data_IF_298340900928
#
_entry.id   IF_298340900928
#
_cell.length_a   1.000
_cell.length_b   1.000
_cell.length_c   1.000
_cell.angle_alpha   90.00
_cell.angle_beta   90.00
_cell.angle_gamma   90.00
#
_symmetry.space_group_name_H-M   'P 1'
#
loop_
_entity.id
_entity.type
_entity.pdbx_description
1 polymer ?
#
# COMPACT_ATOMS: atom_id res chain seq x y z
N UNK A 1 -28.81 7.77 65.91
CA UNK A 1 -28.36 7.77 64.25
C UNK A 1 -29.49 6.94 63.56
N UNK A 2 -29.84 7.68 62.40
CA UNK A 2 -31.24 7.66 61.70
C UNK A 2 -30.63 6.62 61.11
N UNK A 3 -31.24 5.69 60.78
CA UNK A 3 -31.10 4.19 59.54
C UNK A 3 -31.31 4.64 58.41
N UNK A 4 -30.05 5.23 57.65
CA UNK A 4 -30.37 5.58 55.80
C UNK A 4 -31.28 4.21 55.09
N UNK A 5 -31.79 4.54 54.84
CA UNK A 5 -33.30 3.67 53.80
C UNK A 5 -32.36 2.88 52.87
N UNK A 6 -32.60 1.42 52.66
CA UNK A 6 -31.62 0.80 51.51
C UNK A 6 -32.01 1.66 50.08
N UNK A 7 -30.96 2.14 49.73
CA UNK A 7 -31.35 2.57 48.03
C UNK A 7 -32.03 1.59 47.09
N UNK A 8 -33.03 1.10 47.02
CA UNK A 8 -33.17 0.26 45.35
C UNK A 8 -33.18 1.22 44.57
N UNK A 9 -32.12 0.54 43.53
CA UNK A 9 -32.06 0.67 41.91
C UNK A 9 -33.21 -0.18 41.16
N UNK A 10 -34.10 0.31 40.71
CA UNK A 10 -34.83 0.13 39.82
C UNK A 10 -34.09 -0.58 38.40
N UNK A 11 -34.00 -1.40 38.03
CA UNK A 11 -33.45 -1.26 36.37
C UNK A 11 -34.84 -0.64 35.81
N UNK A 12 -34.78 0.30 34.92
CA UNK A 12 -35.97 0.73 34.22
C UNK A 12 -35.81 0.07 32.44
N UNK A 13 -34.73 -0.67 32.63
CA UNK A 13 -34.20 -1.71 31.24
C UNK A 13 -35.15 -1.97 30.63
N UNK A 14 -35.38 -2.23 29.51
CA UNK A 14 -36.61 -2.98 28.82
C UNK A 14 -36.07 -4.31 28.48
N UNK A 15 -36.59 -5.38 28.01
CA UNK A 15 -36.00 -6.44 27.35
C UNK A 15 -35.69 -5.77 25.53
N UNK A 16 -36.63 -5.01 25.54
CA UNK A 16 -36.24 -4.06 24.27
C UNK A 16 -35.18 -3.73 23.92
N UNK A 17 -35.25 -2.69 25.00
CA UNK A 17 -33.66 -1.65 25.02
C UNK A 17 -32.23 -2.70 25.43
N UNK A 18 -32.20 -3.57 25.63
CA UNK A 18 -31.12 -4.65 26.02
C UNK A 18 -30.93 -5.38 24.28
N UNK A 19 -32.38 -5.37 23.85
CA UNK A 19 -31.84 -6.61 22.66
C UNK A 19 -31.06 -5.53 21.65
N UNK A 20 -31.80 -4.42 21.82
CA UNK A 20 -31.63 -2.72 20.66
C UNK A 20 -30.04 -3.07 20.56
N UNK A 21 -29.27 -2.59 21.95
CA UNK A 21 -27.90 -2.59 22.73
C UNK A 21 -27.13 -3.52 22.20
N UNK A 22 -27.66 -4.84 22.17
CA UNK A 22 -26.99 -6.26 21.35
C UNK A 22 -26.86 -6.43 19.99
N UNK A 23 -27.79 -5.80 18.93
CA UNK A 23 -28.02 -5.59 17.81
C UNK A 23 -26.98 -4.30 17.55
N UNK A 24 -27.20 -3.41 18.00
CA UNK A 24 -26.02 -1.90 17.87
C UNK A 24 -24.79 -2.77 18.37
N UNK A 25 -24.10 -3.57 18.61
CA UNK A 25 -23.04 -3.55 19.27
C UNK A 25 -22.56 -4.44 17.99
N UNK A 26 -23.63 -5.14 17.59
CA UNK A 26 -22.91 -6.78 16.68
C UNK A 26 -23.19 -5.82 15.02
N UNK A 27 -23.59 -4.83 15.05
CA UNK A 27 -23.71 -3.79 13.73
C UNK A 27 -22.42 -3.19 13.32
N UNK A 28 -21.79 -2.27 14.92
CA UNK A 28 -20.56 -2.16 14.90
C UNK A 28 -19.44 -2.62 14.65
N UNK A 29 -19.51 -4.17 15.19
CA UNK A 29 -18.87 -5.29 15.39
C UNK A 29 -18.42 -5.58 13.45
N UNK A 30 -19.83 -6.23 13.02
CA UNK A 30 -19.39 -6.26 12.01
C UNK A 30 -19.10 -5.25 11.15
N UNK A 31 -19.12 -3.82 11.09
CA UNK A 31 -18.62 -3.27 10.28
C UNK A 31 -17.08 -3.04 10.69
N UNK A 32 -16.44 -3.18 12.12
CA UNK A 32 -15.05 -3.00 12.36
C UNK A 32 -14.46 -4.18 11.25
N UNK A 33 -15.49 -5.35 11.79
CA UNK A 33 -14.33 -6.63 10.67
C UNK A 33 -14.54 -6.57 8.99
N UNK A 34 -15.49 -5.59 8.41
CA UNK A 34 -15.69 -5.33 7.11
C UNK A 34 -14.40 -4.63 7.05
N UNK A 35 -14.38 -3.81 7.34
CA UNK A 35 -13.12 -2.83 7.20
C UNK A 35 -11.86 -3.01 7.15
N UNK A 36 -11.47 -4.11 8.20
CA UNK A 36 -10.25 -5.18 8.34
C UNK A 36 -10.41 -6.04 6.68
N UNK A 37 -10.91 -6.77 6.96
CA UNK A 37 -11.05 -7.24 5.23
C UNK A 37 -10.95 -6.81 4.21
N UNK A 38 -11.12 -5.34 4.43
CA UNK A 38 -11.04 -4.45 2.79
C UNK A 38 -9.67 -3.67 3.03
N UNK A 39 -9.16 -3.48 4.37
CA UNK A 39 -7.97 -2.55 4.27
C UNK A 39 -6.54 -3.80 3.78
N UNK A 40 -6.88 -5.07 3.52
CA UNK A 40 -5.70 -5.86 2.80
C UNK A 40 -5.62 -5.73 1.49
N UNK A 41 -6.79 -5.27 0.73
CA UNK A 41 -6.57 -5.06 -0.81
C UNK A 41 -6.41 -3.86 -1.11
N UNK A 42 -4.79 -4.16 -1.56
CA UNK A 42 -4.11 -2.85 -2.32
C UNK A 42 -5.44 -2.22 -3.60
N UNK A 43 -5.59 -0.92 -3.41
CA UNK A 43 -6.06 0.05 -4.21
C UNK A 43 -5.65 -0.81 -5.48
N UNK A 44 -6.87 -1.98 -6.30
CA UNK A 44 -7.14 -2.18 -7.04
C UNK A 44 -6.54 -1.40 -8.73
N UNK A 45 -6.51 -0.39 -8.48
CA UNK A 45 -7.03 0.55 -9.54
C UNK A 45 -5.29 1.07 -10.43
N UNK A 46 -4.41 0.63 -9.83
CA UNK A 46 -3.13 1.27 -10.11
C UNK A 46 -2.11 0.63 -9.99
N UNK A 47 -2.32 -1.05 -9.65
CA UNK A 47 -0.98 -2.07 -8.92
C UNK A 47 -1.03 -2.67 -10.23
N UNK A 48 -0.01 -2.81 -11.44
CA UNK A 48 0.30 -4.08 -12.44
C UNK A 48 0.80 -4.98 -11.58
N UNK A 49 0.63 -6.43 -11.78
CA UNK A 49 1.54 -7.48 -11.55
C UNK A 49 1.56 -8.10 -13.05
N UNK A 50 3.08 -8.12 -13.23
CA UNK A 50 3.94 -9.14 -14.56
C UNK A 50 4.87 -9.88 -14.25
N UNK A 51 5.47 -10.33 -15.15
CA UNK A 51 6.64 -11.10 -15.00
C UNK A 51 7.41 -10.85 -15.59
N UNK A 52 9.27 -10.39 -15.43
CA UNK A 52 9.76 -10.00 -15.55
C UNK A 52 10.60 -10.92 -17.64
N UNK A 53 10.32 -10.42 -18.52
CA UNK A 53 10.92 -11.23 -19.53
C UNK A 53 12.24 -10.70 -20.27
N UNK A 54 12.78 -9.65 -19.41
CA UNK A 54 14.22 -8.84 -19.63
C UNK A 54 14.36 -8.17 -19.24
N UNK A 55 16.20 -7.69 -19.10
CA UNK A 55 16.70 -6.76 -18.07
C UNK A 55 17.59 -5.95 -19.04
N UNK A 56 16.92 -4.45 -19.36
CA UNK A 56 18.28 -3.94 -19.98
C UNK A 56 19.04 -2.98 -18.86
N UNK A 57 19.76 -2.62 -18.91
CA UNK A 57 21.01 -1.64 -18.45
C UNK A 57 21.14 -0.61 -19.54
N UNK A 58 20.59 0.95 -19.24
CA UNK A 58 21.47 1.68 -20.29
C UNK A 58 22.42 2.33 -19.29
N UNK A 59 23.66 2.46 -19.81
CA UNK A 59 24.66 3.52 -19.29
C UNK A 59 24.69 4.27 -19.58
N UNK A 60 24.25 5.47 -18.87
CA UNK A 60 24.04 7.43 -18.61
C UNK A 60 25.01 7.41 -17.58
N UNK A 61 26.13 7.50 -17.19
CA UNK A 61 27.33 7.95 -16.73
C UNK A 61 27.07 9.57 -16.19
N UNK A 62 25.93 9.80 -15.56
CA UNK A 62 26.05 11.61 -15.75
C UNK A 62 26.24 11.59 -13.61
N UNK A 63 26.71 12.80 -13.79
CA UNK A 63 27.71 13.26 -12.23
C UNK A 63 27.14 14.81 -12.05
N UNK A 64 25.90 14.11 -10.95
CA UNK A 64 24.72 15.02 -10.44
C UNK A 64 25.40 15.75 -9.72
N UNK A 65 26.15 17.09 -9.82
CA UNK A 65 27.09 18.02 -8.93
C UNK A 65 25.55 18.85 -8.21
N UNK A 66 25.39 18.75 -6.93
CA UNK A 66 24.52 19.46 -6.31
C UNK A 66 25.17 20.44 -5.74
N UNK A 67 24.88 21.41 -5.89
CA UNK A 67 25.13 23.05 -5.42
C UNK A 67 24.45 23.69 -4.39
N UNK A 68 24.67 23.93 -3.18
CA UNK A 68 23.54 24.56 -2.57
C UNK A 68 24.30 26.26 -1.64
N UNK A 69 24.67 26.87 -2.51
CA UNK A 69 25.29 28.67 -2.00
C UNK A 69 26.48 28.14 -2.52
N UNK A 70 27.99 28.31 -1.63
CA UNK A 70 28.61 28.22 -1.92
C UNK A 70 29.86 26.72 -1.77
N UNK A 71 28.63 25.96 -1.14
CA UNK A 71 29.63 24.25 -0.66
C UNK A 71 28.73 23.36 -1.29
N UNK A 72 29.19 22.39 -1.71
CA UNK A 72 29.33 21.36 -2.97
C UNK A 72 28.54 20.16 -1.73
N UNK A 73 26.89 19.80 -1.71
CA UNK A 73 26.22 19.05 -0.98
C UNK A 73 26.25 17.58 -1.46
N UNK A 74 26.43 17.19 -2.60
CA UNK A 74 27.11 15.74 -3.38
C UNK A 74 27.46 15.54 -4.52
N UNK A 75 28.31 14.81 -5.04
CA UNK A 75 28.25 14.30 -5.66
C UNK A 75 27.50 13.01 -6.06
N UNK A 76 26.62 12.57 -6.77
CA UNK A 76 25.66 11.34 -6.79
C UNK A 76 26.22 11.21 -8.97
N UNK A 77 27.53 9.88 -8.01
CA UNK A 77 27.23 9.12 -10.02
C UNK A 77 26.49 8.04 -9.85
N UNK A 78 25.53 8.36 -10.99
CA UNK A 78 23.78 7.85 -11.57
C UNK A 78 25.01 6.96 -12.37
N UNK A 79 25.34 5.62 -12.47
CA UNK A 79 26.14 4.30 -13.43
C UNK A 79 24.91 4.00 -14.56
N UNK A 80 24.01 4.49 -14.07
CA UNK A 80 22.98 4.17 -15.40
C UNK A 80 21.35 4.06 -14.99
N UNK A 81 20.62 3.66 -16.07
CA UNK A 81 19.31 3.48 -16.29
C UNK A 81 19.33 1.92 -15.94
N UNK A 82 18.68 1.24 -14.75
CA UNK A 82 18.42 -0.06 -14.47
C UNK A 82 16.81 -0.52 -15.31
N UNK A 83 16.54 -1.35 -15.98
CA UNK A 83 15.22 -1.40 -16.30
C UNK A 83 14.63 -2.67 -16.48
N UNK A 84 13.29 -3.00 -16.11
CA UNK A 84 13.16 -4.21 -16.58
C UNK A 84 11.77 -4.41 -17.12
N UNK A 85 11.94 -5.24 -18.18
CA UNK A 85 10.60 -5.47 -19.13
C UNK A 85 9.45 -6.53 -18.74
N UNK A 86 8.43 -6.11 -18.04
CA UNK A 86 7.61 -6.87 -17.17
C UNK A 86 6.18 -6.94 -18.28
N UNK A 87 6.25 -8.48 -18.58
CA UNK A 87 4.72 -8.33 -19.16
C UNK A 87 3.68 -9.26 -18.15
N UNK A 88 3.11 -8.44 -18.36
CA UNK A 88 1.48 -8.28 -18.10
C UNK A 88 0.21 -9.06 -18.33
N UNK A 89 -0.09 -10.26 -18.14
CA UNK A 89 -0.73 -11.10 -18.70
C UNK A 89 -2.05 -10.44 -19.07
N UNK A 90 -2.91 -9.62 -17.99
CA UNK A 90 -3.52 -9.09 -18.41
C UNK A 90 -4.02 -8.20 -19.45
N UNK A 91 -3.14 -7.36 -19.88
CA UNK A 91 -3.38 -6.42 -20.88
C UNK A 91 -2.07 -6.76 -21.96
N UNK A 92 -1.59 -7.93 -22.07
CA UNK A 92 -0.62 -8.40 -23.24
C UNK A 92 0.38 -7.51 -23.61
N UNK A 93 0.77 -6.56 -22.87
CA UNK A 93 1.00 -5.34 -22.85
C UNK A 93 3.08 -5.77 -22.14
N UNK A 94 3.89 -5.28 -22.59
CA UNK A 94 5.29 -5.39 -22.08
C UNK A 94 5.29 -3.92 -21.74
N UNK A 95 5.90 -3.24 -20.46
CA UNK A 95 6.04 -2.06 -19.38
C UNK A 95 7.72 -2.58 -19.49
N UNK A 96 8.21 -1.21 -19.58
CA UNK A 96 9.64 -0.55 -19.01
C UNK A 96 9.13 -0.34 -18.08
N UNK A 97 10.01 -0.96 -16.84
CA UNK A 97 10.22 -0.63 -15.25
C UNK A 97 11.21 0.20 -14.75
N UNK A 98 11.53 1.41 -15.00
CA UNK A 98 13.16 1.60 -13.96
C UNK A 98 12.92 1.47 -12.38
N UNK A 99 13.91 0.55 -12.62
CA UNK A 99 14.28 0.02 -10.85
C UNK A 99 16.04 0.31 -10.40
N UNK A 100 15.97 0.11 -9.02
CA UNK A 100 17.00 0.45 -8.48
C UNK A 100 18.18 -0.86 -8.74
N UNK A 101 19.76 -0.18 -8.48
CA UNK A 101 20.24 -1.20 -8.90
C UNK A 101 20.21 -2.57 -7.75
N UNK A 102 20.23 -2.53 -6.61
CA UNK A 102 20.26 -3.62 -5.66
C UNK A 102 19.07 -4.38 -6.55
N UNK A 103 17.98 -4.13 -6.88
CA UNK A 103 16.47 -4.43 -6.60
C UNK A 103 17.00 -5.16 -8.48
N UNK A 104 17.27 -4.75 -9.35
CA UNK A 104 17.86 -5.33 -10.63
C UNK A 104 19.11 -6.24 -10.70
N UNK A 105 19.91 -6.42 -9.45
CA UNK A 105 20.46 -7.86 -9.39
C UNK A 105 19.65 -8.60 -8.57
N UNK A 106 19.23 -8.49 -7.59
CA UNK A 106 18.34 -9.30 -6.41
C UNK A 106 17.32 -10.39 -7.45
N UNK A 107 16.83 -9.59 -8.29
CA UNK A 107 15.55 -10.45 -9.24
C UNK A 107 15.78 -10.78 -10.53
N UNK A 108 15.45 -11.77 -11.10
CA UNK A 108 16.01 -12.66 -12.63
C UNK A 108 14.82 -12.62 -13.33
N UNK A 109 14.50 -12.99 -14.46
CA UNK A 109 13.68 -12.99 -15.65
C UNK A 109 13.17 -14.20 -15.36
N UNK A 110 11.58 -14.46 -15.55
CA UNK A 110 10.59 -14.91 -15.25
C UNK A 110 10.09 -14.79 -13.23
N UNK A 111 10.72 -13.60 -12.62
CA UNK A 111 10.29 -13.50 -11.35
C UNK A 111 8.48 -12.67 -11.45
N UNK A 112 8.04 -13.06 -11.16
CA UNK A 112 7.03 -12.12 -10.79
C UNK A 112 6.70 -10.32 -9.86
N UNK A 113 6.35 -9.52 -10.71
CA UNK A 113 6.82 -7.68 -9.93
C UNK A 113 5.11 -7.45 -9.83
N UNK A 114 5.09 -6.81 -9.15
CA UNK A 114 3.98 -5.71 -8.77
C UNK A 114 4.58 -4.22 -9.04
N UNK A 115 4.11 -3.50 -9.87
CA UNK A 115 4.66 -1.84 -10.23
C UNK A 115 3.13 -1.35 -10.63
N UNK A 116 3.47 0.09 -9.85
CA UNK A 116 2.38 1.17 -10.23
C UNK A 116 2.52 1.37 -11.69
N UNK A 117 1.01 1.69 -12.22
CA UNK A 117 1.16 1.63 -13.66
C UNK A 117 1.25 2.89 -14.07
N UNK A 118 1.61 3.23 -14.91
CA UNK A 118 2.55 4.69 -15.61
C UNK A 118 1.58 5.36 -15.26
N UNK A 119 2.13 7.25 -14.99
CA UNK A 119 1.19 8.47 -14.67
C UNK A 119 -0.20 8.27 -16.11
N UNK A 120 0.95 8.22 -17.02
CA UNK A 120 0.00 8.41 -18.34
C UNK A 120 -1.11 7.45 -18.90
N UNK A 121 -0.98 6.75 -18.26
CA UNK A 121 -2.12 5.65 -18.13
C UNK A 121 -2.83 5.12 -16.81
N UNK A 122 -3.08 6.61 -15.78
CA UNK A 122 -3.62 6.69 -14.29
C UNK A 122 -5.13 7.47 -14.68
N UNK A 123 -5.96 7.27 -15.03
CA UNK A 123 -7.38 7.73 -15.19
C UNK A 123 -8.35 7.83 -13.71
#
# INVERSE_FOLDING_TARGET
MSAVPPRYVVPTTTKREALVAVIAGLLVLAFVIYGIMQMGKPARGNQLTGVIVGKEFTPQKERQIVFSGRQLKAAREIDGEYVFKVRVGQEKRVYDVPVEKDEYLARKEGDTMSFMRPESEQE
#
